data_IF_966281574863
#
_entry.id   IF_966281574863
#
_cell.length_a   1.000
_cell.length_b   1.000
_cell.length_c   1.000
_cell.angle_alpha   90.00
_cell.angle_beta   90.00
_cell.angle_gamma   90.00
#
_symmetry.space_group_name_H-M   'P 1'
#
loop_
_entity.id
_entity.type
_entity.pdbx_description
1 polymer ?
2 non-polymer ?
3 non-polymer ?
4 non-polymer ?
5 water ?
#
# COMPACT_ATOMS: atom_id res chain seq x y z
C UNK A 1 37.84 -10.34 -0.21
N UNK A 2 36.93 -11.04 0.46
CA UNK A 2 35.51 -10.62 0.49
C UNK A 2 35.02 -10.28 1.91
N UNK A 3 34.00 -9.44 1.98
CA UNK A 3 33.42 -9.01 3.25
C UNK A 3 31.91 -8.87 3.11
N UNK A 4 31.21 -9.04 4.21
CA UNK A 4 29.76 -8.82 4.25
C UNK A 4 29.49 -7.33 4.30
N UNK A 5 28.83 -6.84 3.26
CA UNK A 5 28.50 -5.44 3.14
C UNK A 5 27.14 -5.12 3.75
N UNK A 6 26.21 -6.07 3.63
CA UNK A 6 24.86 -5.89 4.15
C UNK A 6 24.29 -7.27 4.38
N UNK A 7 23.48 -7.41 5.42
CA UNK A 7 22.89 -8.71 5.68
C UNK A 7 21.59 -8.49 6.45
N UNK A 8 20.56 -9.21 6.05
CA UNK A 8 19.32 -9.20 6.82
C UNK A 8 18.64 -10.53 6.64
N UNK A 9 17.88 -10.96 7.64
CA UNK A 9 17.26 -12.28 7.55
C UNK A 9 16.03 -12.28 8.47
N UNK A 10 15.10 -13.18 8.21
CA UNK A 10 13.95 -13.27 9.10
C UNK A 10 12.88 -14.17 8.51
N UNK A 11 11.62 -13.81 8.74
CA UNK A 11 10.52 -14.72 8.34
C UNK A 11 9.56 -13.94 7.47
N UNK A 12 9.16 -14.54 6.35
CA UNK A 12 8.23 -13.88 5.42
C UNK A 12 6.95 -14.70 5.41
N UNK A 13 5.87 -14.06 4.93
CA UNK A 13 4.60 -14.79 4.66
C UNK A 13 3.99 -15.43 5.89
N UNK A 14 4.09 -14.74 7.02
CA UNK A 14 3.47 -15.22 8.25
C UNK A 14 2.01 -14.73 8.30
N UNK A 15 1.08 -15.65 8.07
CA UNK A 15 -0.32 -15.29 8.06
C UNK A 15 -0.84 -15.29 9.50
N UNK A 16 -1.59 -14.25 9.86
CA UNK A 16 -2.08 -14.10 11.24
C UNK A 16 -3.52 -13.63 11.19
N UNK A 17 -4.38 -14.26 11.98
CA UNK A 17 -5.74 -13.77 12.17
C UNK A 17 -5.94 -13.49 13.65
N UNK A 18 -6.67 -12.45 13.97
CA UNK A 18 -7.04 -12.18 15.38
C UNK A 18 -8.50 -11.79 15.41
N UNK A 19 -9.19 -12.27 16.46
CA UNK A 19 -10.58 -11.91 16.68
C UNK A 19 -10.69 -11.15 18.01
N UNK A 20 -11.51 -10.11 18.01
CA UNK A 20 -11.88 -9.41 19.23
C UNK A 20 -13.36 -9.70 19.45
N UNK A 21 -13.72 -10.10 20.68
CA UNK A 21 -15.10 -10.44 21.03
C UNK A 21 -15.53 -9.47 22.11
N UNK A 22 -16.53 -8.64 21.79
CA UNK A 22 -17.13 -7.77 22.77
C UNK A 22 -18.13 -8.59 23.57
N UNK A 23 -17.85 -8.77 24.85
CA UNK A 23 -18.72 -9.61 25.69
C UNK A 23 -20.06 -8.95 26.02
N UNK A 24 -20.08 -7.61 26.07
CA UNK A 24 -21.33 -6.86 26.32
C UNK A 24 -22.32 -6.97 25.15
N UNK A 25 -21.83 -6.74 23.93
CA UNK A 25 -22.71 -6.60 22.77
C UNK A 25 -22.76 -7.85 21.90
N UNK A 26 -21.80 -8.76 22.10
CA UNK A 26 -21.73 -9.98 21.30
C UNK A 26 -21.11 -9.76 19.93
N UNK A 27 -20.73 -8.52 19.63
CA UNK A 27 -20.13 -8.18 18.33
C UNK A 27 -18.70 -8.70 18.28
N UNK A 28 -18.35 -9.36 17.18
CA UNK A 28 -16.97 -9.84 16.97
C UNK A 28 -16.35 -9.07 15.82
N UNK A 29 -15.04 -8.82 15.89
CA UNK A 29 -14.36 -8.06 14.82
C UNK A 29 -13.10 -8.87 14.50
N UNK A 30 -12.84 -9.06 13.21
CA UNK A 30 -11.68 -9.89 12.83
C UNK A 30 -10.64 -9.04 12.10
N UNK A 31 -9.38 -9.46 12.22
CA UNK A 31 -8.26 -8.81 11.53
C UNK A 31 -7.45 -9.92 10.92
N UNK A 32 -7.04 -9.78 9.67
CA UNK A 32 -6.15 -10.79 9.12
C UNK A 32 -5.04 -10.07 8.36
N UNK A 33 -3.82 -10.55 8.54
CA UNK A 33 -2.66 -9.85 7.97
C UNK A 33 -1.65 -10.87 7.51
N UNK A 34 -0.72 -10.43 6.67
CA UNK A 34 0.45 -11.25 6.37
C UNK A 34 1.65 -10.40 6.78
N UNK A 35 2.56 -11.01 7.54
CA UNK A 35 3.63 -10.25 8.17
C UNK A 35 4.99 -10.79 7.73
N UNK A 36 5.94 -9.88 7.54
CA UNK A 36 7.34 -10.22 7.29
C UNK A 36 8.18 -9.42 8.25
N UNK A 37 9.15 -10.07 8.90
CA UNK A 37 10.06 -9.36 9.81
C UNK A 37 11.45 -9.75 9.40
N UNK A 38 12.28 -8.75 9.12
CA UNK A 38 13.71 -9.01 8.84
C UNK A 38 14.54 -8.24 9.84
N UNK A 39 15.60 -8.89 10.34
CA UNK A 39 16.48 -8.28 11.33
C UNK A 39 17.86 -8.00 10.74
N UNK A 40 18.53 -6.99 11.30
CA UNK A 40 19.93 -6.69 10.99
C UNK A 40 20.68 -6.49 12.30
N UNK A 41 21.97 -6.74 12.30
CA UNK A 41 22.77 -6.38 13.48
C UNK A 41 24.13 -7.03 13.35
N UNK A 42 24.70 -7.40 14.48
CA UNK A 42 26.02 -7.98 14.48
C UNK A 42 25.90 -9.49 14.23
N UNK A 43 25.59 -9.85 12.99
CA UNK A 43 25.31 -11.24 12.62
C UNK A 43 26.22 -11.76 11.52
N UNK A 44 27.23 -10.95 11.13
CA UNK A 44 28.13 -11.32 10.04
C UNK A 44 28.74 -12.70 10.24
N UNK A 45 29.05 -13.06 11.48
CA UNK A 45 29.76 -14.33 11.72
C UNK A 45 28.94 -15.57 11.40
N UNK A 46 27.60 -15.42 11.33
CA UNK A 46 26.79 -16.56 10.92
C UNK A 46 27.04 -16.86 9.45
N UNK A 47 27.37 -15.83 8.67
CA UNK A 47 27.68 -16.01 7.27
C UNK A 47 29.12 -16.48 7.06
N UNK A 48 30.03 -15.85 7.78
CA UNK A 48 31.45 -16.05 7.46
C UNK A 48 32.11 -17.16 8.24
N UNK A 49 31.59 -17.53 9.42
CA UNK A 49 32.29 -18.46 10.32
C UNK A 49 31.39 -19.62 10.74
N UNK A 50 30.22 -19.72 10.10
CA UNK A 50 29.21 -20.68 10.53
C UNK A 50 28.90 -20.57 12.03
N UNK A 51 28.84 -19.34 12.53
CA UNK A 51 28.56 -19.09 13.93
C UNK A 51 27.07 -18.86 14.12
N UNK A 52 26.33 -19.92 14.45
CA UNK A 52 24.87 -19.76 14.63
C UNK A 52 24.45 -19.11 15.94
N UNK A 53 25.40 -18.80 16.84
CA UNK A 53 25.03 -18.29 18.16
C UNK A 53 24.38 -16.94 18.14
N UNK A 54 24.65 -16.19 17.05
CA UNK A 54 24.09 -14.86 16.83
C UNK A 54 22.72 -14.87 16.15
N UNK A 55 22.26 -16.07 15.75
CA UNK A 55 21.01 -16.15 15.01
C UNK A 55 19.82 -16.40 15.92
N UNK A 56 18.91 -15.43 15.93
CA UNK A 56 17.57 -15.63 16.47
C UNK A 56 16.87 -16.43 15.36
N UNK A 57 16.52 -17.69 15.60
CA UNK A 57 16.00 -18.54 14.54
C UNK A 57 14.77 -17.92 13.89
N UNK A 58 14.60 -18.10 12.57
CA UNK A 58 13.45 -17.50 11.91
C UNK A 58 12.15 -18.11 12.47
N UNK A 59 12.22 -19.39 12.88
CA UNK A 59 11.07 -20.03 13.56
C UNK A 59 10.69 -19.27 14.84
N UNK A 60 11.69 -18.82 15.61
CA UNK A 60 11.44 -17.96 16.79
C UNK A 60 10.83 -16.61 16.47
N UNK A 61 11.24 -16.02 15.35
CA UNK A 61 10.64 -14.79 14.89
C UNK A 61 9.15 -15.05 14.63
N UNK A 62 8.83 -16.15 13.97
CA UNK A 62 7.42 -16.52 13.73
C UNK A 62 6.65 -16.62 15.06
N UNK A 63 7.21 -17.33 16.03
CA UNK A 63 6.58 -17.44 17.35
C UNK A 63 6.32 -16.07 17.96
N UNK A 64 7.32 -15.20 17.86
CA UNK A 64 7.25 -13.84 18.41
C UNK A 64 6.12 -13.03 17.80
N UNK A 65 5.92 -13.19 16.49
CA UNK A 65 4.83 -12.48 15.86
C UNK A 65 3.48 -12.91 16.48
N UNK A 66 3.27 -14.21 16.66
CA UNK A 66 2.00 -14.66 17.22
C UNK A 66 1.82 -14.20 18.68
N UNK A 67 2.88 -14.32 19.46
CA UNK A 67 2.87 -13.90 20.87
C UNK A 67 2.57 -12.39 20.98
N UNK A 68 3.23 -11.57 20.15
CA UNK A 68 3.00 -10.16 20.16
C UNK A 68 1.57 -9.82 19.76
N UNK A 69 1.03 -10.51 18.76
CA UNK A 69 -0.36 -10.33 18.35
C UNK A 69 -1.31 -10.70 19.50
N UNK A 70 -0.94 -11.68 20.31
CA UNK A 70 -1.80 -12.11 21.43
C UNK A 70 -1.84 -11.03 22.51
N UNK A 71 -0.73 -10.37 22.73
CA UNK A 71 -0.57 -9.46 23.87
C UNK A 71 -0.79 -7.99 23.59
N UNK A 72 -1.04 -7.64 22.33
CA UNK A 72 -1.14 -6.26 21.88
C UNK A 72 -2.25 -6.06 20.86
N UNK A 73 -2.68 -4.81 20.68
CA UNK A 73 -3.66 -4.58 19.62
C UNK A 73 -2.93 -4.76 18.30
N UNK A 74 -3.64 -5.25 17.29
CA UNK A 74 -3.03 -5.42 15.97
C UNK A 74 -3.42 -4.31 15.02
N UNK A 75 -4.19 -3.34 15.53
CA UNK A 75 -4.64 -2.21 14.75
C UNK A 75 -4.37 -0.92 15.55
N UNK A 76 -4.01 0.19 14.88
CA UNK A 76 -3.70 0.28 13.44
C UNK A 76 -2.40 -0.47 13.17
N UNK A 77 -2.19 -0.92 11.93
CA UNK A 77 -0.98 -1.70 11.65
C UNK A 77 0.31 -0.93 11.89
N UNK A 78 0.28 0.41 11.77
CA UNK A 78 1.44 1.26 12.10
C UNK A 78 1.88 1.05 13.55
N UNK A 79 0.90 0.91 14.44
CA UNK A 79 1.23 0.68 15.86
C UNK A 79 1.75 -0.75 16.07
N UNK A 80 1.02 -1.73 15.57
CA UNK A 80 1.48 -3.09 15.74
C UNK A 80 2.90 -3.35 15.20
N UNK A 81 3.18 -2.80 14.01
CA UNK A 81 4.51 -2.97 13.38
C UNK A 81 5.59 -2.31 14.24
N UNK A 82 5.25 -1.17 14.83
CA UNK A 82 6.20 -0.46 15.69
C UNK A 82 6.48 -1.25 16.98
N UNK A 83 5.44 -1.83 17.57
CA UNK A 83 5.61 -2.68 18.75
C UNK A 83 6.48 -3.90 18.43
N UNK A 84 6.14 -4.56 17.32
CA UNK A 84 6.86 -5.73 16.89
C UNK A 84 8.35 -5.45 16.62
N UNK A 85 8.63 -4.36 15.90
CA UNK A 85 10.02 -3.99 15.58
C UNK A 85 10.83 -3.62 16.81
N UNK A 86 10.20 -2.83 17.68
CA UNK A 86 10.84 -2.39 18.93
C UNK A 86 11.21 -3.60 19.79
N UNK A 87 10.32 -4.59 19.87
CA UNK A 87 10.60 -5.80 20.62
C UNK A 87 11.97 -6.35 20.29
N UNK A 88 12.29 -6.51 19.01
CA UNK A 88 13.54 -7.18 18.66
C UNK A 88 14.77 -6.39 19.03
N UNK A 89 14.75 -5.07 18.90
CA UNK A 89 15.95 -4.28 19.21
C UNK A 89 16.12 -4.15 20.73
N UNK A 90 15.03 -4.20 21.48
CA UNK A 90 15.15 -4.15 22.95
C UNK A 90 15.53 -5.48 23.53
N UNK A 91 15.03 -6.56 22.93
CA UNK A 91 15.28 -7.89 23.47
C UNK A 91 16.68 -8.42 23.22
N UNK A 92 17.22 -8.16 22.02
CA UNK A 92 18.49 -8.74 21.61
C UNK A 92 19.52 -7.65 21.44
N UNK A 93 20.52 -7.68 22.31
CA UNK A 93 21.55 -6.65 22.31
C UNK A 93 22.25 -6.46 20.96
N UNK A 94 22.43 -7.56 20.22
CA UNK A 94 23.22 -7.53 18.98
C UNK A 94 22.38 -7.26 17.74
N UNK A 95 21.06 -7.16 17.92
CA UNK A 95 20.17 -6.80 16.81
C UNK A 95 19.95 -5.31 16.88
N UNK A 96 20.28 -4.61 15.80
CA UNK A 96 20.22 -3.16 15.80
C UNK A 96 19.16 -2.55 14.89
N UNK A 97 18.49 -3.37 14.07
CA UNK A 97 17.43 -2.84 13.21
C UNK A 97 16.43 -3.96 12.95
N UNK A 98 15.15 -3.58 12.90
CA UNK A 98 14.10 -4.54 12.55
C UNK A 98 13.27 -3.91 11.46
N UNK A 99 12.92 -4.70 10.45
CA UNK A 99 12.14 -4.22 9.35
C UNK A 99 10.87 -5.04 9.32
N UNK A 100 9.73 -4.37 9.45
CA UNK A 100 8.46 -5.08 9.57
C UNK A 100 7.55 -4.64 8.44
N UNK A 101 7.07 -5.60 7.64
CA UNK A 101 6.15 -5.29 6.57
C UNK A 101 4.85 -6.03 6.88
N UNK A 102 3.74 -5.31 6.81
CA UNK A 102 2.45 -5.92 7.12
C UNK A 102 1.51 -5.60 5.99
N UNK A 103 0.79 -6.62 5.53
CA UNK A 103 -0.28 -6.47 4.54
C UNK A 103 -1.56 -6.81 5.27
N UNK A 104 -2.51 -5.87 5.30
CA UNK A 104 -3.82 -6.11 5.92
C UNK A 104 -4.80 -6.49 4.84
N UNK A 105 -5.52 -7.59 5.09
CA UNK A 105 -6.51 -8.11 4.15
C UNK A 105 -7.88 -7.65 4.62
N UNK A 106 -8.76 -7.39 3.66
CA UNK A 106 -10.10 -6.89 3.99
C UNK A 106 -11.06 -7.98 4.47
N UNK A 107 -11.62 -7.79 5.67
CA UNK A 107 -12.76 -8.59 6.11
C UNK A 107 -13.80 -7.56 6.53
N UNK A 108 -14.75 -7.31 5.63
CA UNK A 108 -15.73 -6.23 5.84
C UNK A 108 -16.99 -6.84 6.44
N UNK A 109 -17.54 -6.22 7.48
CA UNK A 109 -18.72 -6.81 8.10
C UNK A 109 -19.89 -6.88 7.11
N UNK A 110 -20.57 -8.01 7.09
CA UNK A 110 -21.71 -8.21 6.21
C UNK A 110 -22.92 -7.43 6.72
N UNK A 111 -23.69 -6.86 5.81
CA UNK A 111 -25.03 -6.35 6.12
C UNK A 111 -26.03 -7.39 5.68
N UNK A 112 -26.85 -7.83 6.60
CA UNK A 112 -27.89 -8.81 6.31
C UNK A 112 -29.21 -8.14 6.65
N UNK A 113 -30.10 -8.06 5.66
CA UNK A 113 -31.40 -7.38 5.80
C UNK A 113 -31.20 -5.96 6.33
N UNK A 114 -30.20 -5.26 5.79
CA UNK A 114 -29.92 -3.88 6.14
C UNK A 114 -29.30 -3.63 7.52
N UNK A 115 -28.95 -4.70 8.25
CA UNK A 115 -28.29 -4.53 9.54
C UNK A 115 -26.93 -5.23 9.59
N UNK A 116 -25.90 -4.57 10.18
CA UNK A 116 -24.58 -5.15 10.40
C UNK A 116 -24.60 -6.45 11.18
N UNK A 117 -24.04 -7.51 10.60
CA UNK A 117 -24.02 -8.78 11.28
C UNK A 117 -22.92 -8.86 12.34
N UNK A 118 -23.22 -9.44 13.52
CA UNK A 118 -22.21 -9.47 14.57
C UNK A 118 -20.94 -10.31 14.33
N UNK A 119 -20.98 -11.27 13.41
CA UNK A 119 -19.81 -12.14 13.30
C UNK A 119 -19.61 -12.72 11.90
N UNK A 120 -20.11 -12.05 10.88
CA UNK A 120 -19.96 -12.56 9.50
C UNK A 120 -19.33 -11.50 8.62
N UNK A 121 -18.41 -11.92 7.73
CA UNK A 121 -17.56 -10.98 7.03
C UNK A 121 -17.37 -11.39 5.58
N UNK A 122 -17.08 -10.40 4.75
CA UNK A 122 -16.90 -10.62 3.32
C UNK A 122 -15.60 -9.98 2.90
N UNK A 123 -14.89 -10.63 1.99
CA UNK A 123 -13.70 -10.02 1.42
C UNK A 123 -14.21 -9.17 0.27
N UNK A 124 -14.45 -7.89 0.54
CA UNK A 124 -15.22 -7.09 -0.43
C UNK A 124 -14.39 -6.51 -1.51
N UNK A 125 -13.07 -6.63 -1.40
CA UNK A 125 -12.09 -6.23 -2.40
C UNK A 125 -10.71 -6.93 -2.15
N UNK A 126 -9.85 -7.04 -3.18
CA UNK A 126 -8.45 -7.45 -3.04
C UNK A 126 -7.53 -6.25 -2.70
N UNK A 127 -8.11 -5.07 -2.54
CA UNK A 127 -7.34 -3.90 -2.08
C UNK A 127 -6.70 -4.20 -0.72
N UNK A 128 -5.45 -3.74 -0.52
CA UNK A 128 -4.74 -3.95 0.75
C UNK A 128 -4.43 -2.61 1.39
N UNK A 129 -4.26 -2.64 2.70
CA UNK A 129 -3.65 -1.54 3.42
C UNK A 129 -2.36 -2.13 3.98
N UNK A 130 -1.24 -1.42 3.76
CA UNK A 130 0.07 -1.95 4.11
C UNK A 130 0.83 -0.97 4.97
N UNK A 131 1.83 -1.50 5.67
CA UNK A 131 2.80 -0.66 6.33
C UNK A 131 4.17 -1.27 6.18
N UNK A 132 5.17 -0.41 6.12
CA UNK A 132 6.55 -0.82 6.26
C UNK A 132 7.10 -0.03 7.45
N UNK A 133 7.62 -0.73 8.44
CA UNK A 133 8.13 -0.04 9.64
C UNK A 133 9.59 -0.42 9.78
N UNK A 134 10.48 0.57 9.83
CA UNK A 134 11.90 0.33 10.07
C UNK A 134 12.21 0.90 11.44
N UNK A 135 12.62 0.02 12.35
CA UNK A 135 12.97 0.42 13.71
C UNK A 135 14.48 0.27 13.80
N UNK A 136 15.19 1.40 13.95
CA UNK A 136 16.65 1.38 13.92
C UNK A 136 17.18 1.95 15.23
N UNK A 137 17.96 1.17 15.96
CA UNK A 137 18.45 1.57 17.28
C UNK A 137 19.16 2.90 17.20
N UNK A 138 18.78 3.82 18.08
CA UNK A 138 19.37 5.16 18.08
C UNK A 138 18.83 6.10 17.03
N UNK A 139 18.05 5.58 16.07
CA UNK A 139 17.53 6.42 14.98
C UNK A 139 16.00 6.49 14.91
N UNK A 140 15.31 5.88 15.85
CA UNK A 140 13.86 6.03 15.92
C UNK A 140 13.11 5.03 15.06
N UNK A 141 11.94 5.44 14.59
CA UNK A 141 11.00 4.57 13.87
C UNK A 141 10.54 5.30 12.62
N UNK A 142 10.81 4.70 11.45
CA UNK A 142 10.38 5.25 10.18
C UNK A 142 9.23 4.42 9.66
N UNK A 143 8.11 5.07 9.35
CA UNK A 143 6.91 4.35 8.92
C UNK A 143 6.45 4.83 7.54
N UNK A 144 6.25 3.88 6.62
CA UNK A 144 5.63 4.18 5.35
C UNK A 144 4.32 3.43 5.31
N UNK A 145 3.22 4.15 5.07
CA UNK A 145 1.90 3.52 5.03
C UNK A 145 1.44 3.50 3.57
N UNK A 146 0.65 2.51 3.17
CA UNK A 146 0.22 2.53 1.77
C UNK A 146 -1.15 1.86 1.56
N UNK A 147 -1.78 2.17 0.44
CA UNK A 147 -2.86 1.32 -0.02
C UNK A 147 -2.43 0.81 -1.38
N UNK A 148 -2.88 -0.39 -1.73
CA UNK A 148 -2.50 -0.96 -3.02
C UNK A 148 -3.61 -1.83 -3.51
N UNK A 149 -3.64 -2.10 -4.82
CA UNK A 149 -4.64 -3.02 -5.34
C UNK A 149 -6.02 -2.39 -5.45
N UNK A 150 -6.08 -1.06 -5.51
CA UNK A 150 -7.34 -0.34 -5.68
C UNK A 150 -7.52 -0.09 -7.19
N UNK A 151 -8.45 -0.80 -7.78
CA UNK A 151 -8.57 -0.83 -9.24
C UNK A 151 -9.79 -0.03 -9.68
N UNK A 152 -9.55 0.95 -10.53
CA UNK A 152 -10.60 1.89 -10.92
C UNK A 152 -10.59 2.11 -12.43
N UNK A 153 -11.70 2.62 -12.95
CA UNK A 153 -11.80 2.93 -14.36
C UNK A 153 -12.79 4.09 -14.48
N UNK A 154 -12.46 5.03 -15.34
CA UNK A 154 -13.47 6.01 -15.79
C UNK A 154 -13.59 5.94 -17.31
N UNK A 155 -14.82 6.07 -17.80
CA UNK A 155 -15.09 5.78 -19.22
C UNK A 155 -14.99 7.01 -20.12
N UNK A 156 -14.82 8.18 -19.51
CA UNK A 156 -14.65 9.43 -20.25
C UNK A 156 -13.96 10.45 -19.32
N UNK A 157 -13.79 11.69 -19.77
CA UNK A 157 -13.11 12.74 -18.97
C UNK A 157 -11.66 12.39 -18.64
N UNK A 158 -11.01 11.84 -19.65
CA UNK A 158 -9.57 11.68 -19.68
C UNK A 158 -9.15 12.05 -21.09
N UNK A 159 -8.06 12.79 -21.18
CA UNK A 159 -7.51 13.28 -22.43
C UNK A 159 -6.02 13.02 -22.44
N UNK A 160 -5.46 12.97 -23.64
CA UNK A 160 -4.02 12.93 -23.75
C UNK A 160 -3.60 13.47 -25.10
N UNK A 161 -3.18 14.74 -25.10
CA UNK A 161 -2.74 15.39 -26.33
C UNK A 161 -1.61 16.36 -26.01
N UNK A 162 -0.92 16.84 -27.03
CA UNK A 162 0.18 17.76 -26.83
C UNK A 162 1.51 17.18 -26.40
N UNK A 163 1.66 15.85 -26.52
CA UNK A 163 2.93 15.20 -26.20
C UNK A 163 3.94 15.30 -27.35
N UNK A 164 5.21 15.02 -27.05
CA UNK A 164 6.27 15.05 -28.07
C UNK A 164 5.99 14.10 -29.23
N UNK A 165 6.14 14.61 -30.46
CA UNK A 165 5.94 13.80 -31.67
C UNK A 165 7.23 13.82 -32.45
N UNK A 166 7.76 12.65 -32.75
CA UNK A 166 8.92 12.55 -33.58
C UNK A 166 8.81 11.28 -34.41
N UNK A 167 9.92 10.82 -34.96
CA UNK A 167 9.87 9.70 -35.91
C UNK A 167 9.60 8.37 -35.21
N UNK A 168 9.56 8.36 -33.87
CA UNK A 168 9.18 7.15 -33.10
C UNK A 168 7.72 7.10 -32.70
N UNK A 169 6.97 8.15 -33.07
CA UNK A 169 5.61 8.33 -32.56
C UNK A 169 4.53 7.92 -33.54
N UNK A 170 3.63 7.05 -33.09
CA UNK A 170 2.44 6.68 -33.87
C UNK A 170 1.16 7.00 -33.14
N UNK A 171 1.24 7.26 -31.84
CA UNK A 171 0.06 7.48 -31.01
C UNK A 171 -0.71 8.73 -31.45
N UNK A 172 -2.01 8.60 -31.67
CA UNK A 172 -2.84 9.76 -32.02
C UNK A 172 -3.22 10.54 -30.76
N UNK A 173 -3.29 11.87 -30.89
CA UNK A 173 -3.81 12.67 -29.79
C UNK A 173 -5.27 12.36 -29.58
N UNK A 174 -5.71 12.47 -28.33
CA UNK A 174 -7.11 12.21 -28.00
C UNK A 174 -7.66 13.16 -26.94
N UNK A 175 -8.93 13.49 -27.09
CA UNK A 175 -9.62 14.36 -26.15
C UNK A 175 -10.68 13.59 -25.39
N UNK A 176 -10.73 12.26 -25.59
CA UNK A 176 -11.72 11.46 -24.88
C UNK A 176 -11.25 10.01 -24.89
N UNK A 177 -10.82 9.53 -23.74
CA UNK A 177 -10.37 8.13 -23.67
C UNK A 177 -10.78 7.50 -22.36
N UNK A 178 -10.65 6.18 -22.28
CA UNK A 178 -10.82 5.47 -21.03
C UNK A 178 -9.55 5.59 -20.22
N UNK A 179 -9.69 5.73 -18.91
CA UNK A 179 -8.53 5.72 -18.02
C UNK A 179 -8.77 4.71 -16.92
N UNK A 180 -7.85 3.76 -16.77
CA UNK A 180 -8.00 2.74 -15.75
C UNK A 180 -6.63 2.44 -15.14
N UNK A 181 -6.60 2.19 -13.84
CA UNK A 181 -5.32 1.95 -13.16
C UNK A 181 -5.54 1.13 -11.92
N UNK A 182 -4.44 0.61 -11.37
CA UNK A 182 -4.44 0.00 -10.06
C UNK A 182 -3.61 0.90 -9.19
N UNK A 183 -4.22 1.46 -8.16
CA UNK A 183 -3.54 2.50 -7.41
C UNK A 183 -2.62 1.89 -6.36
N UNK A 184 -1.38 2.35 -6.36
CA UNK A 184 -0.45 2.05 -5.29
C UNK A 184 -0.01 3.43 -4.77
N UNK A 185 -0.39 3.77 -3.55
CA UNK A 185 -0.03 5.07 -2.98
C UNK A 185 0.62 4.87 -1.60
N UNK A 186 1.72 5.56 -1.37
CA UNK A 186 2.45 5.44 -0.13
C UNK A 186 2.63 6.83 0.48
N UNK A 187 2.38 6.95 1.79
CA UNK A 187 2.70 8.20 2.49
C UNK A 187 3.71 7.87 3.57
N UNK A 188 4.79 8.66 3.62
CA UNK A 188 5.86 8.46 4.56
C UNK A 188 5.72 9.48 5.70
N UNK A 189 5.67 8.95 6.92
CA UNK A 189 5.52 9.78 8.13
C UNK A 189 6.84 10.41 8.49
N UNK A 190 6.80 11.56 9.17
CA UNK A 190 8.02 12.06 9.78
C UNK A 190 8.54 11.00 10.75
N UNK A 191 9.86 10.96 10.91
CA UNK A 191 10.52 10.03 11.83
C UNK A 191 9.95 10.22 13.22
N UNK A 192 9.72 9.13 13.92
CA UNK A 192 9.24 9.14 15.29
C UNK A 192 10.37 8.71 16.20
N UNK A 193 10.41 9.26 17.42
CA UNK A 193 11.57 9.02 18.28
C UNK A 193 11.53 7.62 18.88
N UNK A 194 10.34 7.02 18.94
CA UNK A 194 10.21 5.68 19.51
C UNK A 194 8.76 5.37 19.72
N UNK A 195 8.48 4.31 20.47
CA UNK A 195 7.11 3.82 20.63
C UNK A 195 6.18 4.85 21.29
N UNK A 196 6.69 5.59 22.28
CA UNK A 196 5.83 6.54 22.97
C UNK A 196 5.27 7.57 21.97
N UNK A 197 6.13 8.06 21.08
CA UNK A 197 5.67 9.01 20.10
C UNK A 197 4.68 8.40 19.11
N UNK A 198 4.97 7.18 18.63
CA UNK A 198 4.00 6.51 17.77
C UNK A 198 2.65 6.37 18.48
N UNK A 199 2.66 5.95 19.74
CA UNK A 199 1.40 5.83 20.47
C UNK A 199 0.64 7.13 20.55
N UNK A 200 1.37 8.23 20.70
CA UNK A 200 0.76 9.56 20.83
C UNK A 200 0.00 9.97 19.57
N UNK A 201 0.35 9.37 18.43
CA UNK A 201 -0.28 9.73 17.16
C UNK A 201 -1.27 8.70 16.62
N UNK A 202 -1.58 7.69 17.43
CA UNK A 202 -2.40 6.56 16.99
C UNK A 202 -3.67 6.93 16.21
N UNK A 203 -4.46 7.93 16.69
CA UNK A 203 -5.70 8.25 15.95
C UNK A 203 -5.45 8.73 14.51
N UNK A 204 -4.28 9.31 14.24
CA UNK A 204 -3.97 9.87 12.93
C UNK A 204 -3.81 8.78 11.87
N UNK A 205 -3.48 7.57 12.28
CA UNK A 205 -3.13 6.57 11.27
C UNK A 205 -4.33 6.14 10.44
N UNK A 206 -5.42 5.74 11.11
CA UNK A 206 -6.61 5.32 10.37
C UNK A 206 -7.20 6.50 9.62
N UNK A 207 -7.16 7.68 10.26
CA UNK A 207 -7.74 8.87 9.66
C UNK A 207 -7.04 9.23 8.36
N UNK A 208 -5.73 9.05 8.33
CA UNK A 208 -4.94 9.49 7.19
C UNK A 208 -5.10 8.47 6.05
N UNK A 209 -5.15 7.20 6.41
CA UNK A 209 -5.48 6.17 5.42
C UNK A 209 -6.83 6.48 4.76
N UNK A 210 -7.84 6.79 5.57
CA UNK A 210 -9.17 7.06 5.03
C UNK A 210 -9.12 8.29 4.13
N UNK A 211 -8.37 9.31 4.55
CA UNK A 211 -8.27 10.54 3.76
C UNK A 211 -7.54 10.32 2.43
N UNK A 212 -6.45 9.57 2.49
CA UNK A 212 -5.72 9.24 1.28
C UNK A 212 -6.60 8.49 0.28
N UNK A 213 -7.39 7.53 0.77
CA UNK A 213 -8.31 6.77 -0.08
C UNK A 213 -9.36 7.71 -0.68
N UNK A 214 -9.94 8.54 0.18
CA UNK A 214 -11.00 9.44 -0.26
C UNK A 214 -10.53 10.43 -1.32
N UNK A 215 -9.36 11.02 -1.10
CA UNK A 215 -8.78 11.99 -2.01
C UNK A 215 -8.44 11.34 -3.32
N UNK A 216 -7.88 10.14 -3.26
CA UNK A 216 -7.56 9.38 -4.47
C UNK A 216 -8.80 9.15 -5.33
N UNK A 217 -9.86 8.62 -4.73
CA UNK A 217 -11.07 8.29 -5.46
C UNK A 217 -11.75 9.55 -6.00
N UNK A 218 -11.91 10.57 -5.15
CA UNK A 218 -12.62 11.79 -5.58
C UNK A 218 -11.87 12.50 -6.70
N UNK A 219 -10.55 12.59 -6.59
CA UNK A 219 -9.75 13.29 -7.58
C UNK A 219 -9.80 12.55 -8.92
N UNK A 220 -9.70 11.24 -8.83
CA UNK A 220 -9.78 10.42 -10.02
C UNK A 220 -11.12 10.63 -10.73
N UNK A 221 -12.20 10.59 -9.96
CA UNK A 221 -13.53 10.69 -10.53
C UNK A 221 -13.81 12.09 -11.08
N UNK A 222 -13.30 13.12 -10.43
CA UNK A 222 -13.68 14.50 -10.80
C UNK A 222 -12.71 15.24 -11.74
N UNK A 223 -11.45 14.83 -11.79
CA UNK A 223 -10.48 15.54 -12.61
C UNK A 223 -10.74 15.26 -14.09
N UNK A 224 -10.85 16.31 -14.90
CA UNK A 224 -10.87 16.14 -16.34
C UNK A 224 -9.40 16.00 -16.72
N UNK A 225 -8.96 14.75 -16.76
CA UNK A 225 -7.55 14.45 -16.68
C UNK A 225 -6.77 14.80 -17.94
N UNK A 226 -5.70 15.56 -17.76
CA UNK A 226 -4.84 15.94 -18.87
C UNK A 226 -3.80 14.86 -19.15
N UNK A 227 -3.59 13.99 -18.16
CA UNK A 227 -2.62 12.89 -18.24
C UNK A 227 -2.64 12.22 -16.89
N UNK A 228 -2.07 11.02 -16.82
CA UNK A 228 -1.95 10.37 -15.52
C UNK A 228 -1.08 11.23 -14.60
N UNK A 229 0.00 11.78 -15.16
CA UNK A 229 0.97 12.61 -14.44
C UNK A 229 0.26 13.76 -13.71
N UNK A 230 -0.61 14.46 -14.45
CA UNK A 230 -1.23 15.66 -13.92
C UNK A 230 -2.23 15.31 -12.82
N UNK A 231 -2.99 14.24 -13.04
CA UNK A 231 -4.01 13.84 -12.08
C UNK A 231 -3.37 13.34 -10.79
N UNK A 232 -2.32 12.53 -10.92
CA UNK A 232 -1.70 11.97 -9.70
C UNK A 232 -1.06 13.07 -8.86
N UNK A 233 -0.53 14.10 -9.53
CA UNK A 233 0.07 15.19 -8.77
C UNK A 233 -0.99 15.89 -7.92
N UNK A 234 -2.17 16.08 -8.47
CA UNK A 234 -3.30 16.69 -7.73
C UNK A 234 -3.66 15.91 -6.47
N UNK A 235 -3.65 14.58 -6.58
CA UNK A 235 -3.90 13.72 -5.42
C UNK A 235 -2.86 13.91 -4.32
N UNK A 236 -1.58 13.87 -4.69
CA UNK A 236 -0.50 13.93 -3.73
C UNK A 236 -0.52 15.27 -3.00
N UNK A 237 -0.79 16.33 -3.78
CA UNK A 237 -0.82 17.68 -3.25
C UNK A 237 -1.87 17.80 -2.15
N UNK A 238 -3.05 17.25 -2.40
CA UNK A 238 -4.11 17.33 -1.41
C UNK A 238 -3.80 16.54 -0.16
N UNK A 239 -3.20 15.36 -0.31
CA UNK A 239 -2.89 14.55 0.88
C UNK A 239 -1.90 15.27 1.78
N UNK A 240 -0.87 15.87 1.19
CA UNK A 240 0.14 16.60 1.96
C UNK A 240 -0.48 17.79 2.68
N UNK A 241 -1.51 18.36 2.06
CA UNK A 241 -2.19 19.52 2.63
C UNK A 241 -3.01 19.14 3.87
N UNK A 242 -3.49 17.91 3.92
CA UNK A 242 -4.43 17.49 4.97
C UNK A 242 -3.79 16.81 6.16
N UNK A 243 -2.51 16.47 6.05
CA UNK A 243 -1.82 15.81 7.14
C UNK A 243 -0.38 16.28 7.24
N UNK A 244 -0.12 17.16 8.21
CA UNK A 244 1.20 17.77 8.33
C UNK A 244 2.31 16.84 8.78
N UNK A 245 1.95 15.69 9.34
CA UNK A 245 2.97 14.74 9.81
C UNK A 245 3.49 13.82 8.70
N UNK A 246 2.92 13.92 7.50
CA UNK A 246 3.43 13.24 6.30
C UNK A 246 4.50 14.10 5.65
N UNK A 247 5.62 13.49 5.31
CA UNK A 247 6.69 14.19 4.63
C UNK A 247 6.62 14.05 3.11
N UNK A 248 6.27 12.86 2.62
CA UNK A 248 6.23 12.65 1.19
C UNK A 248 5.06 11.73 0.86
N UNK A 249 4.57 11.86 -0.37
CA UNK A 249 3.54 10.96 -0.90
C UNK A 249 4.08 10.42 -2.23
N UNK A 250 3.97 9.12 -2.44
CA UNK A 250 4.46 8.54 -3.68
C UNK A 250 3.31 7.80 -4.32
N UNK A 251 3.12 7.97 -5.62
CA UNK A 251 2.11 7.17 -6.34
C UNK A 251 2.84 6.39 -7.41
N UNK A 252 2.39 5.16 -7.63
CA UNK A 252 2.91 4.37 -8.74
C UNK A 252 1.67 3.81 -9.44
N UNK A 253 1.47 4.20 -10.71
CA UNK A 253 0.22 3.93 -11.41
C UNK A 253 0.46 3.32 -12.79
N UNK A 254 -0.03 2.09 -13.00
CA UNK A 254 -0.07 1.60 -14.38
C UNK A 254 -1.17 2.28 -15.20
N UNK A 255 -0.92 2.47 -16.49
CA UNK A 255 -1.97 2.95 -17.36
C UNK A 255 -2.47 1.71 -18.10
N UNK A 256 -3.63 1.18 -17.69
CA UNK A 256 -4.15 -0.11 -18.22
C UNK A 256 -4.96 0.22 -19.45
N UNK A 257 -4.41 -0.06 -20.62
CA UNK A 257 -4.96 0.50 -21.86
C UNK A 257 -6.17 -0.26 -22.35
N UNK A 258 -7.15 0.48 -22.87
CA UNK A 258 -8.28 -0.11 -23.55
C UNK A 258 -8.26 0.46 -24.96
N UNK A 259 -8.15 -0.40 -25.97
CA UNK A 259 -7.95 0.06 -27.35
C UNK A 259 -9.27 0.08 -28.09
N UNK A 260 -9.46 1.09 -28.94
CA UNK A 260 -10.60 1.05 -29.89
C UNK A 260 -10.46 -0.13 -30.85
N UNK A 261 -11.58 -0.63 -31.35
CA UNK A 261 -11.58 -1.70 -32.35
C UNK A 261 -12.26 -1.20 -33.62
N UNK A 262 -11.50 -1.10 -34.69
CA UNK A 262 -12.06 -0.65 -35.96
C UNK A 262 -12.82 -1.83 -36.56
N UNK A 263 -14.10 -1.63 -36.76
CA UNK A 263 -14.96 -2.68 -37.31
C UNK A 263 -15.47 -2.29 -38.69
N UNK A 264 -14.90 -1.21 -39.27
CA UNK A 264 -15.41 -0.67 -40.54
C UNK A 264 -15.26 -1.65 -41.71
N UNK A 265 -14.28 -2.55 -41.61
CA UNK A 265 -14.09 -3.62 -42.60
C UNK A 265 -15.32 -4.52 -42.69
N UNK A 266 -16.14 -4.53 -41.64
CA UNK A 266 -17.34 -5.35 -41.60
C UNK A 266 -18.60 -4.53 -41.81
N UNK A 267 -19.05 -4.48 -43.07
CA UNK A 267 -20.32 -3.80 -43.41
C UNK A 267 -20.35 -2.32 -42.99
N UNK A 268 -19.19 -1.66 -43.03
CA UNK A 268 -19.06 -0.25 -42.65
C UNK A 268 -19.41 0.06 -41.21
N UNK A 269 -19.28 -0.94 -40.33
CA UNK A 269 -19.70 -0.76 -38.95
C UNK A 269 -18.85 0.32 -38.29
N UNK A 270 -19.50 1.25 -37.58
CA UNK A 270 -18.78 2.38 -36.98
C UNK A 270 -18.56 2.19 -35.49
N UNK A 271 -17.30 2.03 -35.10
CA UNK A 271 -16.96 1.75 -33.72
C UNK A 271 -15.72 2.50 -33.22
N UNK A 272 -15.36 3.60 -33.90
CA UNK A 272 -14.20 4.40 -33.49
C UNK A 272 -14.63 5.84 -33.18
N UNK A 273 -13.79 6.57 -32.46
CA UNK A 273 -14.08 7.96 -32.05
C UNK A 273 -15.40 8.11 -31.32
N UNK A 274 -16.26 9.01 -31.80
CA UNK A 274 -17.53 9.27 -31.16
C UNK A 274 -18.44 8.04 -31.20
N UNK A 275 -18.15 7.12 -32.10
CA UNK A 275 -19.00 5.94 -32.25
C UNK A 275 -18.45 4.72 -31.48
N UNK A 276 -17.36 4.90 -30.74
CA UNK A 276 -16.70 3.76 -30.06
C UNK A 276 -17.56 3.25 -28.92
N UNK A 277 -17.93 1.96 -28.99
CA UNK A 277 -18.70 1.34 -27.93
C UNK A 277 -18.02 0.10 -27.39
N UNK A 278 -17.41 -0.67 -28.29
CA UNK A 278 -16.78 -1.93 -27.88
C UNK A 278 -15.27 -1.74 -27.99
N UNK A 279 -14.56 -2.07 -26.89
CA UNK A 279 -13.12 -1.86 -26.80
C UNK A 279 -12.45 -3.18 -26.43
N UNK A 280 -11.16 -3.27 -26.68
CA UNK A 280 -10.36 -4.45 -26.34
C UNK A 280 -9.43 -4.06 -25.19
N UNK A 281 -9.72 -4.54 -23.97
CA UNK A 281 -8.78 -4.29 -22.89
C UNK A 281 -7.45 -4.99 -23.20
N UNK A 282 -6.34 -4.29 -22.94
CA UNK A 282 -5.03 -4.85 -23.26
C UNK A 282 -4.39 -5.35 -21.97
N UNK A 283 -3.99 -6.63 -21.92
CA UNK A 283 -3.33 -7.13 -20.72
C UNK A 283 -1.89 -6.59 -20.56
N UNK A 284 -1.22 -6.34 -21.68
CA UNK A 284 0.13 -5.82 -21.71
C UNK A 284 0.40 -5.29 -23.12
N UNK A 285 1.40 -4.41 -23.28
CA UNK A 285 2.16 -3.72 -22.23
C UNK A 285 1.31 -2.70 -21.51
N UNK A 286 1.87 -2.02 -20.52
CA UNK A 286 1.14 -0.94 -19.84
C UNK A 286 2.09 0.20 -19.54
N UNK A 287 1.57 1.42 -19.64
CA UNK A 287 2.32 2.57 -19.13
C UNK A 287 2.54 2.38 -17.63
N UNK A 288 3.62 2.96 -17.13
CA UNK A 288 3.85 2.96 -15.69
C UNK A 288 4.35 4.35 -15.34
N UNK A 289 3.63 5.02 -14.44
CA UNK A 289 3.90 6.42 -14.14
C UNK A 289 4.12 6.56 -12.64
N UNK A 290 5.22 7.20 -12.25
CA UNK A 290 5.52 7.30 -10.82
C UNK A 290 5.81 8.75 -10.46
N UNK A 291 5.52 9.11 -9.22
CA UNK A 291 6.01 10.40 -8.77
C UNK A 291 6.08 10.43 -7.25
N UNK A 292 7.04 11.18 -6.72
CA UNK A 292 7.13 11.37 -5.28
C UNK A 292 7.04 12.86 -5.05
N UNK A 293 6.13 13.26 -4.17
CA UNK A 293 5.84 14.69 -3.96
C UNK A 293 6.17 14.96 -2.51
N UNK A 294 6.90 16.04 -2.26
CA UNK A 294 7.26 16.41 -0.90
C UNK A 294 6.91 17.86 -0.70
N UNK A 295 7.37 18.43 0.40
CA UNK A 295 7.04 19.82 0.76
C UNK A 295 8.10 20.79 0.25
N UNK A 296 7.65 21.97 -0.23
CA UNK A 296 8.52 23.03 -0.80
C UNK A 296 9.88 23.15 -0.11
X LIG B 1 0.64 9.57 -19.75
X LIG B 1 -0.64 9.29 -20.08
X LIG B 1 -1.51 9.67 -19.28
X LIG B 1 -1.00 8.59 -21.20
X LIG B 1 -0.06 8.19 -22.09
X LIG B 1 1.35 8.49 -21.79
X LIG B 1 1.66 9.22 -20.54
X LIG B 1 2.84 9.46 -20.25
X LIG B 1 2.10 8.01 -22.80
X LIG B 1 1.24 7.40 -23.70
X LIG B 1 -0.07 7.54 -23.27
X LIG C 1 8.48 -7.35 1.40
X LIG C 1 9.79 -7.98 1.76
X LIG C 1 10.69 -8.36 0.58
X LIG C 1 11.91 -8.52 0.77
X LIG C 1 9.58 -9.16 2.71
X LIG C 1 9.93 -8.58 4.36
X LIG D 1 -4.46 9.35 -12.02
X LIG D 1 -4.74 8.45 -12.78
X LIG D 1 -5.07 7.43 -13.27
X LIG E 1 -6.35 6.86 -9.55
X LIG E 1 -7.27 6.70 -8.81
X LIG E 1 -8.13 6.27 -8.17
#
# INVERSE_FOLDING_TARGET
XSAVKAARYGKDNVRVYKVHKDEKTGVQTVYEMTVCVLLEGEIETSYTKADNSVIVATDSIKNTIYITAKQNPVTPPELFGSILGTHFIEKYNHIHAAHVNIVCHRWTRMDIDGKPHPHSFIRDSEEKRNVQVDVVEGKGIDIKSSLSGLTVLKSTNSQFWGFLRDEYTTLKETWDRILSTDVDATWQWKNFSGLQEVRSHVPKFDATWATAREVTLKTFAEDNSASVQATMYKMAEQILARQQLIETVEYSLPNKHYFEIDLSWHKGLQNTGKNAEVFAPQSDPNGLIKCTVGRSSLKSKL
AZA N1 C2 O2 N3 C4 C5 C6 O6 N7 N8 N9
CYS N CA C O CB SG
N2O O3 N2 N1
N2O O3 N2 N1
#
